data_IF_145012753165
#
_entry.id   IF_145012753165
#
_cell.length_a   1.000
_cell.length_b   1.000
_cell.length_c   1.000
_cell.angle_alpha   90.00
_cell.angle_beta   90.00
_cell.angle_gamma   90.00
#
_symmetry.space_group_name_H-M   'P 1'
#
loop_
_entity.id
_entity.type
_entity.pdbx_description
1 polymer ?
#
# COMPACT_ATOMS: atom_id res chain seq x y z
N UNK A 1 14.93 14.57 -7.06
CA UNK A 1 14.22 13.59 -5.31
C UNK A 1 13.12 13.12 -5.32
N UNK A 2 13.21 12.30 -4.32
CA UNK A 2 12.17 11.35 -4.21
C UNK A 2 11.19 11.94 -3.70
N UNK A 3 10.12 11.88 -3.58
CA UNK A 3 8.46 12.49 -2.83
C UNK A 3 7.85 11.36 -2.25
N UNK A 4 7.05 11.62 -1.53
CA UNK A 4 6.16 10.74 -0.59
C UNK A 4 4.76 10.40 -1.58
N UNK A 5 4.30 8.85 -1.35
CA UNK A 5 3.09 8.77 -1.79
C UNK A 5 1.67 9.66 -1.27
N UNK A 6 2.09 10.14 -0.52
CA UNK A 6 1.27 11.25 -0.40
C UNK A 6 0.81 12.26 -1.36
N UNK A 7 1.50 12.49 -2.28
CA UNK A 7 1.93 13.90 -2.79
C UNK A 7 1.83 13.28 -4.09
N UNK A 8 1.64 11.75 -4.60
CA UNK A 8 0.92 10.76 -5.77
C UNK A 8 -0.11 10.59 -5.73
N UNK A 9 -0.88 10.78 -4.61
CA UNK A 9 -2.16 10.18 -4.39
C UNK A 9 -3.41 11.06 -5.05
N UNK A 10 -4.30 10.37 -5.74
CA UNK A 10 -5.37 10.80 -6.44
C UNK A 10 -5.28 12.11 -7.57
N UNK A 11 -3.77 11.94 -7.47
CA UNK A 11 -3.47 12.55 -9.12
C UNK A 11 -3.78 12.28 -10.20
N UNK A 12 -4.14 12.98 -11.16
CA UNK A 12 -4.60 12.86 -12.84
C UNK A 12 -3.88 11.71 -13.66
N UNK A 13 -2.53 11.72 -13.26
CA UNK A 13 -1.62 11.12 -13.72
C UNK A 13 -1.43 9.38 -12.69
N UNK A 14 -2.27 9.12 -11.76
CA UNK A 14 -1.52 7.74 -11.65
C UNK A 14 -3.34 7.21 -11.90
N UNK A 15 -2.66 5.76 -12.80
CA UNK A 15 -3.44 5.08 -13.35
C UNK A 15 -3.28 4.03 -12.42
N UNK A 16 -4.27 2.83 -12.95
CA UNK A 16 -4.20 0.84 -12.52
C UNK A 16 -2.67 0.51 -12.88
N UNK A 17 -2.32 0.92 -13.72
CA UNK A 17 -0.66 0.70 -14.36
C UNK A 17 -0.05 0.81 -12.85
N UNK A 18 0.13 1.95 -12.97
CA UNK A 18 1.00 2.65 -12.20
C UNK A 18 0.57 2.29 -10.71
N UNK A 19 -0.78 2.26 -10.32
CA UNK A 19 -0.85 1.78 -9.11
C UNK A 19 -0.75 0.41 -8.92
N UNK A 20 -0.51 -0.50 -9.70
CA UNK A 20 -0.63 -1.95 -9.71
C UNK A 20 1.27 -2.00 -9.46
N UNK A 21 1.77 -1.12 -10.12
CA UNK A 21 3.20 -1.13 -10.21
C UNK A 21 3.39 -0.32 -8.36
N UNK A 22 3.01 0.39 -7.99
CA UNK A 22 3.18 0.99 -6.78
C UNK A 22 3.26 0.24 -5.48
N UNK A 23 1.91 -0.49 -5.59
CA UNK A 23 1.41 -1.46 -4.77
C UNK A 23 2.25 -2.75 -4.87
N UNK A 24 2.97 -3.16 -5.80
CA UNK A 24 4.10 -4.46 -6.60
C UNK A 24 5.06 -4.17 -5.67
N UNK A 25 5.38 -2.95 -5.49
CA UNK A 25 7.21 -2.71 -5.29
C UNK A 25 6.42 -2.33 -3.96
N UNK A 26 5.67 -1.98 -2.83
CA UNK A 26 5.60 -2.22 -1.31
C UNK A 26 5.72 -3.36 -1.09
N UNK A 27 4.49 -4.48 -1.67
CA UNK A 27 4.39 -5.71 -1.09
C UNK A 27 5.52 -6.90 -1.09
N UNK A 28 6.58 -6.38 -2.48
CA UNK A 28 7.74 -6.57 -2.55
C UNK A 28 8.74 -6.19 -1.12
N UNK A 29 8.34 -5.13 -1.16
CA UNK A 29 9.39 -3.64 0.18
C UNK A 29 9.17 -5.05 1.77
N UNK A 30 7.31 -5.09 1.68
CA UNK A 30 7.50 -5.64 3.46
C UNK A 30 7.76 -7.55 3.16
N UNK A 31 7.16 -8.32 2.05
CA UNK A 31 7.71 -9.54 1.82
C UNK A 31 9.07 -9.85 1.82
N UNK A 32 10.34 -9.11 1.54
CA UNK A 32 11.65 -9.43 1.81
C UNK A 32 12.24 -9.33 2.95
N UNK A 33 11.62 -8.01 3.85
CA UNK A 33 12.26 -7.80 4.84
C UNK A 33 11.63 -8.72 6.67
N UNK A 34 12.28 -9.43 7.43
CA UNK A 34 11.77 -9.97 8.92
C UNK A 34 11.27 -8.69 9.63
N UNK A 35 11.05 -7.66 9.01
CA UNK A 35 11.13 -6.04 10.04
C UNK A 35 9.68 -5.81 9.32
N UNK A 36 9.15 -5.64 11.07
CA UNK A 36 7.69 -4.53 10.55
C UNK A 36 7.73 -3.35 10.92
N UNK A 37 6.95 -3.00 9.67
CA UNK A 37 7.09 -1.24 10.05
C UNK A 37 6.37 -0.87 11.02
N UNK A 38 4.89 -1.34 11.40
CA UNK A 38 4.27 -1.30 12.08
C UNK A 38 3.28 0.62 12.07
N UNK A 39 3.86 0.91 11.06
CA UNK A 39 3.28 2.46 11.14
C UNK A 39 3.17 2.74 9.89
N UNK A 40 3.51 2.18 8.65
CA UNK A 40 3.42 1.94 7.07
C UNK A 40 2.00 3.26 6.69
N UNK A 41 2.47 3.74 6.12
CA UNK A 41 1.35 5.27 5.45
C UNK A 41 2.16 5.62 4.15
N UNK A 42 1.51 6.64 3.70
CA UNK A 42 1.65 7.25 1.98
C UNK A 42 2.82 8.04 2.40
N UNK A 43 2.96 8.62 3.77
CA UNK A 43 4.18 9.64 3.66
C UNK A 43 5.56 9.17 4.57
N UNK A 44 5.20 7.61 4.73
CA UNK A 44 7.36 7.47 4.69
C UNK A 44 7.16 5.89 3.60
N UNK A 45 6.23 6.03 2.55
CA UNK A 45 7.34 5.68 1.50
C UNK A 45 6.75 6.54 0.35
N UNK A 46 8.48 6.27 -0.09
CA UNK A 46 8.77 7.45 -1.44
C UNK A 46 9.06 6.71 -2.62
N UNK A 47 8.48 7.55 -4.08
CA UNK A 47 8.54 7.64 -4.98
C UNK A 47 9.54 8.40 -5.20
N UNK A 48 10.89 7.51 -5.82
CA UNK A 48 11.90 8.41 -7.09
C UNK A 48 11.35 8.56 -8.49
N UNK A 49 12.45 9.33 -9.01
CA UNK A 49 11.77 9.71 -10.47
C UNK A 49 12.33 8.94 -11.35
N UNK A 50 13.31 7.61 -10.79
CA UNK A 50 13.26 6.72 -11.24
C UNK A 50 12.22 5.13 -11.83
N UNK A 51 11.09 5.76 -10.75
CA UNK A 51 9.98 4.99 -10.69
C UNK A 51 10.22 4.18 -9.79
N UNK A 52 11.05 4.01 -8.79
CA UNK A 52 11.09 2.63 -8.25
C UNK A 52 10.15 3.32 -6.68
N UNK A 53 10.10 2.90 -5.62
CA UNK A 53 9.51 2.82 -4.52
C UNK A 53 9.91 2.46 -3.58
N UNK A 54 10.64 3.04 -2.68
CA UNK A 54 11.12 2.87 -1.03
C UNK A 54 10.35 3.19 0.13
N UNK A 55 10.07 1.77 0.82
CA UNK A 55 10.13 2.08 2.14
C UNK A 55 11.18 2.79 3.56
N UNK A 56 10.50 3.89 3.59
CA UNK A 56 11.04 4.96 3.96
C UNK A 56 11.11 5.04 5.74
N UNK A 57 12.12 5.46 6.71
CA UNK A 57 11.89 5.62 8.38
C UNK A 57 11.68 4.73 8.65
N UNK A 58 13.25 3.97 8.92
CA UNK A 58 13.76 2.49 9.61
C UNK A 58 13.09 2.66 10.79
N UNK A 59 13.38 3.77 11.58
CA UNK A 59 13.25 4.35 12.91
C UNK A 59 12.09 3.39 13.32
N UNK A 60 10.78 3.36 12.58
CA UNK A 60 9.39 2.39 13.30
C UNK A 60 9.72 0.98 12.91
N UNK A 61 10.64 0.63 12.16
CA UNK A 61 10.73 -0.91 12.44
C UNK A 61 11.34 -1.81 13.20
N UNK A 62 10.59 -2.92 13.63
CA UNK A 62 10.78 -3.65 14.71
C UNK A 62 11.45 -4.89 14.07
N UNK A 63 12.18 -5.52 15.00
CA UNK A 63 12.38 -7.21 14.61
C UNK A 63 10.74 -8.09 14.64
N UNK A 64 10.32 -8.73 13.56
CA UNK A 64 9.14 -9.64 13.96
C UNK A 64 9.45 -10.78 15.13
N UNK A 65 8.96 -10.47 16.13
CA UNK A 65 9.38 -11.68 17.00
C UNK A 65 8.72 -12.78 16.81
N UNK A 66 7.59 -13.05 15.66
CA UNK A 66 7.13 -14.61 15.12
C UNK A 66 6.35 -14.33 13.97
N UNK A 67 6.54 -15.35 13.40
CA UNK A 67 5.87 -15.51 11.84
C UNK A 67 4.11 -15.77 11.77
N UNK A 68 3.87 -15.92 12.80
CA UNK A 68 1.78 -15.81 13.11
C UNK A 68 1.54 -14.94 13.47
N UNK A 69 2.38 -13.27 13.80
CA UNK A 69 1.29 -12.13 14.74
C UNK A 69 0.79 -11.62 12.94
N UNK A 70 -0.63 -11.51 12.98
CA UNK A 70 -1.48 -10.85 11.98
C UNK A 70 -0.17 -9.43 11.21
N UNK A 71 -0.24 -9.38 10.34
CA UNK A 71 0.98 -8.51 9.49
C UNK A 71 -0.27 -7.12 9.62
N UNK A 72 0.59 -6.29 10.66
CA UNK A 72 -0.33 -4.94 10.92
C UNK A 72 0.00 -3.52 9.30
N UNK A 73 1.32 -4.52 8.61
CA UNK A 73 1.63 -3.80 7.52
C UNK A 73 0.49 -3.88 6.17
N UNK A 74 0.00 -5.16 6.15
CA UNK A 74 -1.54 -5.60 5.55
C UNK A 74 -2.39 -4.56 5.60
N UNK A 75 -2.70 -4.37 7.14
CA UNK A 75 -3.94 -3.87 7.09
C UNK A 75 -3.62 -1.89 6.79
N UNK A 76 -1.85 -1.59 7.51
CA UNK A 76 -1.63 -0.28 6.14
C UNK A 76 -1.50 -0.48 5.03
N UNK A 77 -1.04 -1.21 4.29
CA UNK A 77 -1.54 -1.57 2.46
C UNK A 77 -3.15 -1.47 2.42
N UNK A 78 -4.26 -1.59 3.14
CA UNK A 78 -5.53 -1.42 2.80
C UNK A 78 -5.59 -0.09 2.75
N UNK A 79 -5.06 0.66 3.55
CA UNK A 79 -5.18 2.34 4.04
C UNK A 79 -4.32 3.14 2.74
N UNK A 80 -3.15 2.60 2.36
CA UNK A 80 -2.37 3.34 1.40
C UNK A 80 -2.87 3.24 0.16
N UNK A 81 -3.45 2.24 0.20
CA UNK A 81 -4.32 1.72 -1.33
C UNK A 81 -5.22 2.69 -1.87
N UNK A 82 -6.23 2.95 -0.51
CA UNK A 82 -7.77 4.11 -0.84
C UNK A 82 -6.86 5.24 -0.68
N UNK A 83 -5.93 5.52 0.14
CA UNK A 83 -5.48 6.57 -0.19
C UNK A 83 -4.82 7.35 -1.58
N UNK A 84 -4.12 5.88 -2.02
CA UNK A 84 -3.76 6.30 -3.17
C UNK A 84 -4.64 6.82 -4.35
N UNK A 85 -5.83 5.68 -4.28
CA UNK A 85 -7.04 5.83 -5.09
C UNK A 85 -7.47 6.94 -4.87
N UNK A 86 -7.82 7.97 -3.58
CA UNK A 86 -8.96 8.70 -3.58
C UNK A 86 -8.79 9.97 -3.10
N UNK A 87 -7.20 9.96 -2.41
CA UNK A 87 -6.06 10.93 -1.83
C UNK A 87 -6.40 11.28 -0.38
N UNK A 88 -7.47 10.53 0.25
CA UNK A 88 -7.07 10.31 1.80
C UNK A 88 -7.50 9.17 2.00
N UNK A 89 -7.54 8.62 3.52
CA UNK A 89 -7.82 7.58 4.34
C UNK A 89 -9.80 7.95 4.79
N UNK A 90 -10.15 7.24 4.83
CA UNK A 90 -11.42 7.55 5.61
C UNK A 90 -11.50 7.40 7.06
N UNK A 91 -11.86 8.35 7.43
CA UNK A 91 -12.11 8.95 9.31
C UNK A 91 -12.32 7.91 9.87
N UNK A 92 -13.29 7.08 9.58
CA UNK A 92 -14.63 6.50 10.21
C UNK A 92 -14.03 4.90 10.29
N UNK A 93 -12.30 4.81 9.86
CA UNK A 93 -11.66 3.05 10.07
C UNK A 93 -12.47 2.73 8.55
N UNK A 94 -13.16 2.63 8.01
CA UNK A 94 -13.64 2.05 6.67
C UNK A 94 -13.01 1.91 5.54
N UNK A 95 -12.36 0.69 4.76
CA UNK A 95 -11.58 0.64 3.77
C UNK A 95 -13.39 0.40 2.49
N UNK A 96 -12.55 1.55 1.79
CA UNK A 96 -13.22 1.31 0.31
C UNK A 96 -13.06 2.78 -0.60
N UNK A 97 -13.64 3.10 -1.84
CA UNK A 97 -13.36 4.34 -2.72
C UNK A 97 -14.74 4.98 -2.90
N UNK A 98 -15.05 6.00 -2.66
CA UNK A 98 -16.31 6.94 -2.87
C UNK A 98 -16.48 6.42 -4.12
N UNK A 99 -15.82 6.78 -4.92
CA UNK A 99 -16.28 6.78 -6.52
C UNK A 99 -15.15 5.26 -7.48
N UNK A 100 -15.90 4.13 -7.11
CA UNK A 100 -15.22 2.89 -7.95
C UNK A 100 -15.51 3.01 -9.17
N UNK A 101 -16.04 3.48 -10.06
CA UNK A 101 -16.16 3.81 -11.02
C UNK A 101 -15.27 4.52 -12.02
N UNK A 102 -14.04 5.22 -11.41
CA UNK A 102 -12.73 5.88 -11.69
C UNK A 102 -12.04 4.75 -12.03
N UNK A 103 -12.21 3.40 -11.57
CA UNK A 103 -11.23 2.44 -11.58
C UNK A 103 -11.52 1.25 -12.15
N UNK A 104 -10.48 0.58 -12.75
CA UNK A 104 -11.13 -0.54 -13.53
C UNK A 104 -11.46 -1.60 -12.04
N UNK A 105 -12.23 -2.96 -12.57
CA UNK A 105 -12.59 -3.70 -11.60
C UNK A 105 -11.69 -4.64 -10.76
N UNK A 106 -10.13 -4.61 -11.49
CA UNK A 106 -9.29 -4.89 -10.80
C UNK A 106 -8.30 -4.29 -9.52
N UNK A 107 -8.10 -3.44 -10.07
CA UNK A 107 -7.88 -2.24 -9.08
C UNK A 107 -8.69 -1.95 -7.68
N UNK A 108 -10.66 -2.22 -8.01
CA UNK A 108 -11.25 -2.17 -6.66
C UNK A 108 -10.63 -3.50 -6.28
N UNK A 109 -10.57 -5.04 -6.69
CA UNK A 109 -10.80 -5.84 -6.35
C UNK A 109 -9.64 -5.97 -5.64
N UNK A 110 -8.64 -5.40 -5.81
CA UNK A 110 -7.21 -5.72 -5.21
C UNK A 110 -7.55 -4.98 -3.74
N UNK A 111 -8.19 -3.80 -3.63
CA UNK A 111 -8.47 -2.91 -2.48
C UNK A 111 -9.05 -3.94 -1.81
N UNK A 112 -10.01 -4.38 -1.62
CA UNK A 112 -11.14 -5.28 -1.27
C UNK A 112 -10.19 -6.98 -0.73
N UNK A 113 -9.85 -6.78 -1.21
CA UNK A 113 -8.63 -8.57 -1.06
C UNK A 113 -7.58 -7.93 0.00
N UNK A 114 -7.49 -6.59 0.16
CA UNK A 114 -6.60 -6.15 1.15
C UNK A 114 -7.22 -6.11 2.82
N UNK A 115 -8.29 -6.36 2.42
CA UNK A 115 -9.07 -6.32 3.99
C UNK A 115 -9.14 -7.45 4.19
N UNK A 116 -9.19 -8.86 3.88
CA UNK A 116 -9.25 -10.17 3.75
C UNK A 116 -8.23 -11.10 4.00
N UNK A 117 -7.11 -10.39 3.17
CA UNK A 117 -5.59 -11.12 3.00
C UNK A 117 -5.12 -11.25 4.13
N UNK A 118 -4.36 -12.29 4.50
CA UNK A 118 -4.00 -13.25 5.98
C UNK A 118 -2.43 -12.89 5.48
N UNK A 119 -1.35 -12.75 4.18
CA UNK A 119 -0.20 -12.50 3.51
C UNK A 119 -0.25 -11.43 2.51
N UNK A 120 1.11 -10.84 2.24
CA UNK A 120 1.35 -10.46 1.44
C UNK A 120 1.14 -11.11 -0.12
N UNK A 121 2.08 -12.57 0.12
CA UNK A 121 2.06 -13.62 -0.72
C UNK A 121 0.44 -13.85 -1.37
N UNK A 122 -0.54 -13.89 -0.79
CA UNK A 122 -1.96 -13.85 -0.95
C UNK A 122 -2.34 -12.79 -1.99
N UNK A 123 -1.80 -11.34 -1.73
CA UNK A 123 -2.11 -10.62 -2.89
C UNK A 123 -1.46 -9.89 -3.90
N UNK A 124 0.04 -10.75 -3.91
CA UNK A 124 0.54 -10.80 -4.81
C UNK A 124 0.00 -11.79 -6.00
N UNK A 125 -0.45 -12.93 -5.71
CA UNK A 125 -1.05 -13.49 -6.55
C UNK A 125 -2.77 -13.08 -7.12
N UNK A 126 -2.86 -12.22 -6.87
CA UNK A 126 -4.37 -11.62 -7.49
C UNK A 126 -3.67 -11.03 -8.88
N UNK A 127 -4.38 -10.74 -9.61
CA UNK A 127 -4.32 -10.55 -10.71
C UNK A 127 -4.24 -9.20 -10.55
#
# INVERSE_FOLDING_TARGET
MPISLDHIANRPGLNEMRLAAILGQIMNGISKQRLEHSSLTCSNILANPDRDVKIADYKCCQFRPSEKAEPRDIRALSYITMELMQGYAKGDGAVGVDDPGRWNSDAVSVLSATTSATSVDELMKHP
#
